data_IF_378700607227
#
_entry.id   IF_378700607227
#
_cell.length_a   1.000
_cell.length_b   1.000
_cell.length_c   1.000
_cell.angle_alpha   90.00
_cell.angle_beta   90.00
_cell.angle_gamma   90.00
#
_symmetry.space_group_name_H-M   'P 1'
#
loop_
_entity.id
_entity.type
_entity.pdbx_description
1 polymer ?
#
# COMPACT_ATOMS: atom_id res chain seq x y z
N UNK A 1 -30.98 -8.81 50.63
CA UNK A 1 -29.95 -7.48 49.69
C UNK A 1 -29.94 -8.59 48.53
N UNK A 2 -31.14 -7.79 47.34
CA UNK A 2 -31.33 -8.68 46.08
C UNK A 2 -30.40 -7.50 45.15
N UNK A 3 -28.98 -8.53 44.44
CA UNK A 3 -28.37 -8.17 43.84
C UNK A 3 -28.89 -8.03 42.61
N UNK A 4 -29.14 -6.80 41.96
CA UNK A 4 -29.34 -6.64 40.84
C UNK A 4 -28.80 -6.40 39.58
N UNK A 5 -28.24 -7.94 39.08
CA UNK A 5 -27.27 -7.71 38.24
C UNK A 5 -28.42 -6.94 37.03
N UNK A 6 -28.03 -6.07 36.29
CA UNK A 6 -28.01 -5.75 35.43
C UNK A 6 -28.04 -6.11 34.22
N UNK A 7 -28.75 -7.08 32.95
CA UNK A 7 -28.62 -7.51 32.10
C UNK A 7 -27.46 -6.51 30.96
N UNK A 8 -26.60 -7.28 30.94
CA UNK A 8 -25.88 -6.43 30.11
C UNK A 8 -25.70 -7.02 28.62
N UNK A 9 -27.00 -5.66 28.03
CA UNK A 9 -27.25 -5.68 27.16
C UNK A 9 -26.38 -5.85 25.79
N UNK A 10 -26.50 -6.84 25.08
CA UNK A 10 -26.01 -7.19 24.11
C UNK A 10 -25.48 -6.29 22.85
N UNK A 11 -23.73 -5.93 23.45
CA UNK A 11 -23.22 -5.11 22.49
C UNK A 11 -22.87 -5.72 21.27
N UNK A 12 -23.67 -6.60 20.63
CA UNK A 12 -22.87 -7.86 19.78
C UNK A 12 -24.19 -7.94 18.46
N UNK A 13 -24.86 -6.78 17.76
CA UNK A 13 -25.06 -6.59 16.77
C UNK A 13 -25.33 -5.51 15.86
N UNK A 14 -24.74 -4.43 16.07
CA UNK A 14 -24.66 -3.02 15.17
C UNK A 14 -23.59 -2.40 14.82
N UNK A 15 -22.88 -2.91 14.17
CA UNK A 15 -21.26 -2.38 13.69
C UNK A 15 -21.71 -1.68 12.37
N UNK A 16 -22.19 -2.35 10.91
CA UNK A 16 -21.79 -1.96 10.27
C UNK A 16 -22.84 -1.39 9.59
N UNK A 17 -24.46 -1.07 10.29
CA UNK A 17 -25.41 -0.59 10.33
C UNK A 17 -25.62 0.87 11.07
N UNK A 18 -24.91 0.87 12.05
CA UNK A 18 -25.04 1.85 12.83
C UNK A 18 -23.80 3.08 12.02
N UNK A 19 -22.52 2.51 11.64
CA UNK A 19 -21.73 3.09 10.50
C UNK A 19 -22.45 4.31 9.64
N UNK A 20 -23.74 3.51 8.82
CA UNK A 20 -24.13 3.69 7.64
C UNK A 20 -24.90 5.34 8.16
N UNK A 21 -25.09 5.65 9.59
CA UNK A 21 -25.41 6.58 9.66
C UNK A 21 -24.63 8.10 9.72
N UNK A 22 -23.58 7.41 9.19
CA UNK A 22 -22.07 8.40 8.85
C UNK A 22 -21.38 8.12 7.61
N UNK A 23 -22.40 8.33 6.41
CA UNK A 23 -22.09 8.00 4.77
C UNK A 23 -20.39 8.91 4.39
N UNK A 24 -20.42 10.34 5.02
CA UNK A 24 -19.10 10.93 4.26
C UNK A 24 -17.69 9.84 5.17
N UNK A 25 -17.66 9.50 6.38
CA UNK A 25 -16.98 9.35 7.12
C UNK A 25 -16.59 7.66 6.54
N UNK A 26 -17.48 7.15 6.30
CA UNK A 26 -17.81 5.58 5.75
C UNK A 26 -17.10 5.63 3.96
N UNK A 27 -17.72 6.86 3.41
CA UNK A 27 -17.11 7.24 1.72
C UNK A 27 -15.31 6.83 1.68
N UNK A 28 -15.02 8.03 2.56
CA UNK A 28 -13.81 8.27 3.03
C UNK A 28 -12.72 7.02 3.57
N UNK A 29 -13.71 6.61 4.06
CA UNK A 29 -12.69 5.20 4.68
C UNK A 29 -12.73 4.01 3.38
N UNK A 30 -13.56 3.76 2.42
CA UNK A 30 -13.81 2.94 1.48
C UNK A 30 -12.89 3.43 0.25
N UNK A 31 -12.80 5.14 0.55
CA UNK A 31 -11.61 5.70 -1.16
C UNK A 31 -10.54 5.37 -0.46
N UNK A 32 -10.11 5.19 0.98
CA UNK A 32 -8.71 4.83 1.47
C UNK A 32 -8.22 3.15 1.20
N UNK A 33 -9.46 2.64 1.24
CA UNK A 33 -9.01 0.93 0.99
C UNK A 33 -9.02 1.17 -0.80
N UNK A 34 -9.50 1.77 -1.34
CA UNK A 34 -9.42 1.44 -3.13
C UNK A 34 -8.06 1.81 -3.41
N UNK A 35 -7.65 3.09 -2.63
CA UNK A 35 -6.46 3.79 -3.20
C UNK A 35 -5.43 2.38 -2.50
N UNK A 36 -5.46 1.74 -1.46
CA UNK A 36 -4.44 1.16 -0.85
C UNK A 36 -4.39 -0.12 -2.06
N UNK A 37 -5.78 -0.63 -2.28
CA UNK A 37 -5.39 -1.73 -3.48
C UNK A 37 -4.92 -1.38 -4.33
N UNK A 38 -4.99 -0.01 -4.94
CA UNK A 38 -3.90 0.22 -6.52
C UNK A 38 -2.76 0.49 -6.10
N UNK A 39 -2.60 0.76 -4.93
CA UNK A 39 -0.95 0.86 -4.51
C UNK A 39 0.09 -0.48 -4.26
N UNK A 40 -1.35 -1.58 -4.19
CA UNK A 40 -1.06 -2.95 -4.15
C UNK A 40 -0.33 -3.44 -5.54
N UNK A 41 -1.25 -3.10 -5.94
CA UNK A 41 -1.55 -3.60 -7.83
C UNK A 41 -0.29 -3.24 -8.39
N UNK A 42 -0.13 -1.82 -8.19
CA UNK A 42 0.99 -1.35 -8.87
C UNK A 42 2.08 -1.90 -8.77
N UNK A 43 2.71 -1.59 -7.39
CA UNK A 43 3.71 -2.40 -6.49
C UNK A 43 3.75 -4.02 -7.32
N UNK A 44 3.24 -4.33 -7.91
CA UNK A 44 3.05 -5.48 -8.51
C UNK A 44 3.90 -6.06 -10.44
N UNK A 45 2.56 -4.82 -10.52
CA UNK A 45 3.11 -4.21 -12.15
C UNK A 45 4.87 -3.83 -12.48
N UNK A 46 4.75 -2.83 -11.73
CA UNK A 46 6.07 -2.45 -11.17
C UNK A 46 7.54 -3.62 -10.70
N UNK A 47 7.09 -4.74 -10.55
CA UNK A 47 7.99 -5.83 -10.23
C UNK A 47 8.14 -7.27 -11.31
N UNK A 48 6.85 -7.08 -11.90
CA UNK A 48 6.88 -7.63 -13.26
C UNK A 48 7.90 -7.12 -14.23
N UNK A 49 7.51 -5.78 -14.72
CA UNK A 49 8.12 -4.37 -15.30
C UNK A 49 9.52 -4.62 -15.07
N UNK A 50 9.99 -5.01 -14.15
CA UNK A 50 11.62 -4.84 -13.30
C UNK A 50 12.03 -6.16 -13.71
N UNK A 51 11.24 -7.18 -13.38
CA UNK A 51 11.82 -8.75 -14.24
C UNK A 51 11.56 -9.03 -15.40
N UNK A 52 11.11 -8.52 -16.56
CA UNK A 52 10.47 -9.23 -17.97
C UNK A 52 10.76 -7.97 -18.60
N UNK A 53 10.45 -6.83 -18.08
CA UNK A 53 11.28 -5.66 -19.24
C UNK A 53 9.60 -5.66 -20.02
N UNK A 54 9.79 -4.68 -21.34
CA UNK A 54 8.31 -4.46 -22.02
C UNK A 54 8.23 -5.93 -22.70
N UNK A 55 8.27 -7.02 -22.40
CA UNK A 55 7.85 -7.97 -23.32
C UNK A 55 6.84 -8.81 -21.72
N UNK A 56 5.98 -8.13 -21.27
CA UNK A 56 5.10 -8.90 -20.47
C UNK A 56 3.96 -9.29 -20.91
N UNK A 57 3.83 -10.87 -20.57
CA UNK A 57 2.84 -11.79 -21.19
C UNK A 57 2.10 -11.50 -19.68
N UNK A 58 0.94 -11.78 -20.05
CA UNK A 58 -0.69 -12.12 -18.75
C UNK A 58 0.34 -13.10 -17.80
N UNK A 59 0.96 -13.88 -18.24
CA UNK A 59 2.16 -14.58 -17.24
C UNK A 59 2.84 -14.53 -16.40
N UNK A 60 4.10 -13.17 -16.83
CA UNK A 60 4.39 -12.88 -16.25
C UNK A 60 3.99 -11.75 -14.62
N UNK A 61 2.77 -10.96 -15.31
CA UNK A 61 2.17 -10.25 -14.47
C UNK A 61 1.32 -11.17 -12.86
N UNK A 62 0.92 -12.56 -13.33
CA UNK A 62 0.42 -13.20 -12.21
C UNK A 62 1.61 -13.93 -11.51
N UNK A 63 2.93 -14.18 -11.88
CA UNK A 63 4.04 -14.82 -11.19
C UNK A 63 4.46 -13.24 -10.31
N UNK A 64 4.39 -12.19 -10.84
CA UNK A 64 4.43 -11.15 -10.37
C UNK A 64 3.70 -10.81 -8.85
N UNK A 65 2.45 -10.76 -9.36
CA UNK A 65 1.67 -11.06 -8.10
C UNK A 65 1.97 -12.09 -7.05
N UNK A 66 1.93 -13.59 -7.31
CA UNK A 66 2.79 -14.44 -6.76
C UNK A 66 3.35 -14.33 -5.78
N UNK A 67 4.62 -13.41 -6.41
CA UNK A 67 5.86 -12.90 -5.69
C UNK A 67 5.23 -12.45 -4.48
N UNK A 68 4.82 -11.13 -4.88
CA UNK A 68 4.33 -10.35 -3.93
C UNK A 68 3.19 -10.12 -3.08
N UNK A 69 2.37 -11.94 -3.25
CA UNK A 69 1.58 -12.05 -2.18
C UNK A 69 2.55 -13.02 -1.37
N UNK A 70 3.74 -13.40 -1.99
CA UNK A 70 4.34 -14.49 -0.81
C UNK A 70 5.56 -13.12 0.28
N UNK A 71 4.93 -11.64 0.05
CA UNK A 71 6.32 -11.34 0.64
C UNK A 71 5.29 -10.66 2.03
N UNK A 72 5.96 -10.73 2.94
CA UNK A 72 5.64 -10.12 4.28
C UNK A 72 4.95 -8.84 4.32
N UNK A 73 4.11 -8.34 4.35
CA UNK A 73 3.24 -6.94 4.07
C UNK A 73 4.31 -6.06 3.14
N UNK A 74 3.53 -5.09 3.50
CA UNK A 74 4.48 -3.71 2.22
C UNK A 74 6.26 -3.34 2.92
N UNK A 75 6.68 -3.47 3.37
CA UNK A 75 7.91 -3.29 3.45
C UNK A 75 8.86 -4.58 2.74
N UNK A 76 8.30 -5.99 3.09
CA UNK A 76 8.58 -7.18 2.57
C UNK A 76 8.52 -6.87 0.87
N UNK A 77 7.51 -6.53 0.08
CA UNK A 77 6.95 -6.23 -1.29
C UNK A 77 7.86 -4.47 -1.46
N UNK A 78 8.06 -3.87 -0.88
CA UNK A 78 9.18 -2.48 -1.06
C UNK A 78 10.47 -3.19 -1.61
N UNK A 79 10.62 -3.96 -0.30
CA UNK A 79 12.43 -4.57 -0.04
C UNK A 79 13.06 -5.33 -1.81
N UNK A 80 11.69 -6.06 -1.90
CA UNK A 80 12.06 -6.96 -3.12
C UNK A 80 12.05 -6.45 -4.17
N UNK A 81 11.16 -5.32 -4.82
CA UNK A 81 11.60 -3.96 -5.91
C UNK A 81 12.66 -3.50 -5.38
N UNK A 82 12.97 -2.80 -4.00
CA UNK A 82 14.26 -2.26 -4.61
C UNK A 82 15.69 -3.69 -4.36
N UNK A 83 15.32 -4.70 -4.19
CA UNK A 83 16.64 -5.69 -4.95
C UNK A 83 16.85 -5.74 -6.04
N UNK A 84 15.69 -6.04 -6.98
CA UNK A 84 15.64 -6.01 -8.17
C UNK A 84 15.85 -5.33 -8.86
N UNK A 85 15.55 -3.40 -8.57
CA UNK A 85 15.85 -2.17 -9.30
C UNK A 85 17.32 -2.10 -8.98
N UNK A 86 18.21 -2.33 -7.67
CA UNK A 86 19.85 -2.53 -7.90
C UNK A 86 20.10 -3.29 -8.52
N UNK A 87 19.43 -4.23 -9.64
CA UNK A 87 20.13 -4.89 -10.75
C UNK A 87 20.15 -4.00 -11.40
N UNK A 88 19.04 -3.96 -12.16
CA UNK A 88 18.51 -2.60 -13.36
C UNK A 88 19.08 -1.41 -13.20
N UNK A 89 19.51 -0.92 -12.26
CA UNK A 89 19.78 0.77 -12.11
C UNK A 89 21.27 0.88 -11.67
N UNK A 90 22.16 -0.15 -11.90
CA UNK A 90 23.19 -0.36 -11.47
C UNK A 90 24.32 0.75 -11.63
N UNK A 91 23.87 1.44 -12.71
CA UNK A 91 24.81 2.34 -13.48
C UNK A 91 24.43 3.60 -12.91
N UNK A 92 22.93 3.45 -12.25
CA UNK A 92 22.29 4.89 -11.94
C UNK A 92 21.71 5.06 -10.64
N UNK A 93 22.99 5.29 -9.62
CA UNK A 93 22.57 5.14 -8.15
C UNK A 93 22.06 5.96 -7.92
N UNK A 94 21.85 7.76 -8.20
CA UNK A 94 21.14 8.18 -7.67
C UNK A 94 19.89 8.15 -8.25
N UNK A 95 19.02 7.58 -9.25
CA UNK A 95 17.49 6.95 -9.23
C UNK A 95 17.23 6.31 -8.62
N UNK A 96 18.55 5.11 -8.45
CA UNK A 96 17.74 4.20 -7.53
C UNK A 96 17.77 4.41 -6.20
N UNK A 97 18.62 5.43 -5.43
CA UNK A 97 18.14 6.35 -4.19
C UNK A 97 16.88 6.72 -4.17
N UNK A 98 16.36 7.85 -4.96
CA UNK A 98 15.32 8.66 -5.19
C UNK A 98 14.07 7.65 -5.30
N UNK A 99 14.04 6.63 -6.10
CA UNK A 99 13.05 5.43 -6.02
C UNK A 99 12.76 4.90 -5.02
N UNK A 100 14.16 4.50 -3.82
CA UNK A 100 14.01 3.95 -2.75
C UNK A 100 13.17 4.99 -1.94
N UNK A 101 13.55 6.23 -1.71
CA UNK A 101 13.05 6.76 -1.32
C UNK A 101 11.62 7.03 -1.52
N UNK A 102 11.10 6.90 -2.50
CA UNK A 102 9.61 7.30 -2.87
C UNK A 102 8.57 5.79 -2.29
N UNK A 103 9.64 4.60 -2.36
CA UNK A 103 9.22 3.58 -1.47
C UNK A 103 8.74 3.55 -0.14
N UNK A 104 10.17 3.82 0.63
CA UNK A 104 10.28 4.27 2.25
C UNK A 104 9.02 4.79 2.34
N UNK A 105 8.44 6.12 1.60
CA UNK A 105 7.34 7.11 1.76
C UNK A 105 6.06 6.42 1.64
N UNK A 106 6.16 4.84 0.70
CA UNK A 106 4.98 4.01 1.04
C UNK A 106 4.40 3.52 2.12
N UNK A 107 5.96 3.25 2.65
CA UNK A 107 6.09 2.10 3.91
C UNK A 107 5.67 3.41 5.33
N UNK A 108 5.75 4.42 4.90
CA UNK A 108 5.11 5.31 5.94
C UNK A 108 3.89 5.07 5.85
N UNK A 109 3.44 5.52 4.49
CA UNK A 109 2.01 5.79 4.10
C UNK A 109 0.96 4.95 4.91
N UNK A 110 1.92 3.35 4.66
CA UNK A 110 1.00 1.73 4.90
C UNK A 110 0.92 1.94 6.43
N UNK A 111 1.94 2.48 7.33
CA UNK A 111 1.97 2.34 8.51
C UNK A 111 0.56 3.25 9.41
N UNK A 112 0.31 4.47 8.60
CA UNK A 112 -0.80 5.09 8.79
C UNK A 112 -2.01 4.46 8.57
N UNK A 113 -1.95 3.67 7.40
CA UNK A 113 -3.42 2.94 6.92
C UNK A 113 -3.47 1.89 7.80
N UNK A 114 -2.86 1.00 8.40
CA UNK A 114 -2.52 -0.41 8.67
C UNK A 114 -3.15 -0.32 10.44
N UNK A 115 -3.08 1.25 10.92
CA UNK A 115 -3.37 1.73 12.31
C UNK A 115 -5.34 2.42 11.72
N UNK A 116 -5.55 1.91 10.66
CA UNK A 116 -7.18 2.33 10.43
C UNK A 116 -7.60 0.77 10.10
N UNK A 117 -7.05 0.10 9.26
CA UNK A 117 -7.14 -0.99 9.16
C UNK A 117 -7.55 -2.34 10.41
N UNK A 118 -6.66 -2.15 11.12
CA UNK A 118 -6.46 -3.43 12.18
C UNK A 118 -7.50 -2.76 13.19
N UNK A 119 -8.78 -2.96 13.66
CA UNK A 119 -10.06 -2.69 14.93
C UNK A 119 -11.02 -2.49 14.71
N UNK A 120 -11.87 -2.12 15.34
CA UNK A 120 -13.09 -1.99 15.31
C UNK A 120 -14.17 -0.30 15.05
N UNK A 121 -14.30 -0.23 14.22
CA UNK A 121 -15.29 0.78 13.99
C UNK A 121 -16.94 1.07 14.54
N UNK A 122 -16.66 2.00 14.77
CA UNK A 122 -17.81 2.36 15.69
C UNK A 122 -18.70 3.93 15.28
N UNK A 123 -19.15 4.13 15.76
CA UNK A 123 -20.19 5.89 15.70
C UNK A 123 -19.22 6.73 17.12
N UNK A 124 -18.95 7.98 16.18
CA UNK A 124 -18.07 8.63 16.88
C UNK A 124 -18.85 9.42 17.99
N UNK A 125 -18.40 10.26 18.79
CA UNK A 125 -19.36 11.18 20.02
C UNK A 125 -19.47 12.61 19.09
N UNK A 126 -19.08 12.65 18.40
CA UNK A 126 -19.65 13.75 17.13
C UNK A 126 -20.27 13.80 16.01
N UNK A 127 -21.11 14.59 15.37
CA UNK A 127 -21.54 14.42 14.31
C UNK A 127 -20.51 14.09 12.76
N UNK A 128 -20.78 13.25 12.26
CA UNK A 128 -19.78 12.75 10.90
C UNK A 128 -18.69 12.16 11.81
N UNK A 129 -18.52 11.73 13.06
CA UNK A 129 -17.30 11.18 13.03
C UNK A 129 -17.60 9.52 13.01
N UNK A 130 -16.33 8.74 12.89
CA UNK A 130 -16.00 7.28 13.44
C UNK A 130 -15.42 7.34 14.46
N UNK A 131 -15.13 6.07 15.31
CA UNK A 131 -14.31 6.03 16.14
C UNK A 131 -13.44 4.85 15.71
N UNK A 132 -12.43 4.66 15.71
CA UNK A 132 -11.45 3.36 15.46
C UNK A 132 -10.95 2.98 16.94
N UNK A 133 -11.54 1.28 17.39
CA UNK A 133 -11.06 0.85 18.36
C UNK A 133 -9.76 -0.31 18.25
N UNK A 134 -8.77 0.17 18.53
CA UNK A 134 -7.44 -0.95 18.03
C UNK A 134 -6.90 -1.35 19.65
N UNK A 135 -6.97 -3.08 19.71
CA UNK A 135 -6.31 -3.83 20.45
C UNK A 135 -5.01 -3.74 20.34
N UNK A 136 -3.89 -3.23 21.42
CA UNK A 136 -2.79 -3.32 21.43
C UNK A 136 -2.48 -4.05 22.90
N UNK A 137 -1.78 -5.61 22.52
CA UNK A 137 -2.08 -6.60 23.94
C UNK A 137 -3.03 -6.28 25.09
N UNK A 138 -3.02 -6.25 26.16
CA UNK A 138 -4.22 -6.07 26.98
C UNK A 138 -5.08 -5.06 26.67
N UNK A 139 -4.60 -3.28 26.11
CA UNK A 139 -4.67 -2.62 26.37
C UNK A 139 -5.42 -2.28 24.70
N UNK A 140 -6.90 -1.32 24.77
CA UNK A 140 -7.74 -0.74 23.57
C UNK A 140 -7.14 0.74 23.74
N UNK A 141 -6.96 1.50 22.54
CA UNK A 141 -6.79 2.35 22.07
C UNK A 141 -7.77 3.14 21.44
N UNK A 142 -8.69 4.00 21.59
CA UNK A 142 -9.65 4.59 20.96
C UNK A 142 -8.84 6.25 20.31
N UNK A 143 -9.50 6.01 18.81
CA UNK A 143 -9.15 7.21 18.01
C UNK A 143 -10.65 7.72 17.60
N UNK A 144 -10.73 8.84 17.49
CA UNK A 144 -11.83 9.49 16.71
C UNK A 144 -11.63 10.16 15.51
N UNK A 145 -12.08 9.89 14.57
CA UNK A 145 -11.85 10.55 13.14
C UNK A 145 -13.07 11.27 12.50
N UNK A 146 -13.22 12.38 12.04
CA UNK A 146 -13.59 13.27 10.87
C UNK A 146 -13.31 12.98 9.96
N UNK A 147 -14.55 13.72 8.56
CA UNK A 147 -14.08 13.40 7.13
C UNK A 147 -12.46 13.99 6.60
N UNK A 148 -12.62 15.09 7.46
CA UNK A 148 -11.08 16.13 7.50
C UNK A 148 -10.15 15.33 7.37
N UNK A 149 -9.80 14.74 8.54
CA UNK A 149 -8.50 14.11 8.90
C UNK A 149 -8.46 12.54 8.34
N UNK A 150 -9.94 11.47 7.52
CA UNK A 150 -9.23 11.01 6.76
C UNK A 150 -9.13 11.26 5.54
N UNK A 151 -9.46 12.37 4.65
CA UNK A 151 -8.96 12.94 3.50
C UNK A 151 -7.86 13.51 3.53
N UNK A 152 -7.34 14.16 4.37
CA UNK A 152 -6.00 14.04 4.50
C UNK A 152 -5.15 12.69 4.32
N UNK A 153 -5.78 11.65 5.41
CA UNK A 153 -4.81 10.34 4.62
C UNK A 153 -5.25 9.95 3.34
N UNK A 154 -6.14 9.75 2.85
CA UNK A 154 -6.42 9.75 1.29
C UNK A 154 -5.47 10.63 0.33
N UNK A 155 -5.23 11.68 0.42
CA UNK A 155 -4.44 12.81 -0.26
C UNK A 155 -3.66 12.52 -0.40
N UNK A 156 -2.78 11.89 0.96
CA UNK A 156 -1.24 11.39 1.52
C UNK A 156 -0.95 10.18 0.57
N UNK A 157 -2.12 8.91 0.70
CA UNK A 157 -1.73 7.74 0.25
C UNK A 157 -1.89 8.52 -1.71
N UNK A 158 -2.88 9.29 -2.25
CA UNK A 158 -2.57 9.88 -3.91
C UNK A 158 -1.46 10.06 -3.97
N UNK A 159 -0.79 11.19 -3.60
CA UNK A 159 0.57 11.95 -3.33
C UNK A 159 1.65 11.41 -3.36
N UNK A 160 1.77 10.07 -2.62
CA UNK A 160 3.16 9.27 -2.43
C UNK A 160 2.65 8.10 -3.57
N UNK A 161 1.14 7.89 -3.77
CA UNK A 161 1.04 6.82 -5.05
C UNK A 161 1.81 7.06 -6.31
N UNK A 162 1.19 9.12 -6.80
CA UNK A 162 1.32 9.55 -7.63
C UNK A 162 2.88 10.09 -8.22
N UNK A 163 3.32 10.32 -6.89
CA UNK A 163 5.19 10.54 -6.75
C UNK A 163 6.26 9.05 -7.24
N UNK A 164 5.35 7.99 -6.61
CA UNK A 164 5.90 6.78 -7.10
C UNK A 164 5.68 6.06 -8.31
N UNK A 165 4.89 6.72 -9.59
CA UNK A 165 4.00 6.16 -10.38
C UNK A 165 4.85 6.73 -11.46
N UNK A 166 5.05 8.34 -10.79
CA UNK A 166 5.90 9.04 -11.84
C UNK A 166 7.20 8.59 -12.00
N UNK A 167 8.21 8.76 -11.28
CA UNK A 167 9.35 8.41 -10.72
C UNK A 167 9.87 6.60 -11.99
N UNK A 168 8.67 6.05 -11.48
CA UNK A 168 8.76 4.44 -11.47
C UNK A 168 8.85 4.65 -13.37
N UNK A 169 7.56 5.20 -14.13
CA UNK A 169 7.38 4.81 -15.34
C UNK A 169 8.39 6.36 -16.14
N UNK A 170 8.50 6.91 -15.88
CA UNK A 170 9.00 8.17 -16.38
C UNK A 170 10.62 8.00 -16.17
N UNK A 171 11.05 7.51 -15.74
CA UNK A 171 12.83 7.25 -14.74
C UNK A 171 13.16 6.00 -14.90
N UNK A 172 12.80 5.08 -13.90
CA UNK A 172 13.20 3.74 -14.25
C UNK A 172 13.10 2.67 -14.84
N UNK A 173 11.93 2.97 -15.56
CA UNK A 173 11.71 2.09 -16.57
C UNK A 173 12.63 2.34 -18.12
N UNK A 174 12.54 3.37 -18.32
CA UNK A 174 13.53 4.01 -19.43
C UNK A 174 14.79 3.20 -19.30
N UNK A 175 15.42 4.08 -17.80
CA UNK A 175 16.71 3.86 -17.26
C UNK A 175 17.22 1.88 -17.07
N UNK A 176 15.87 1.51 -17.04
CA UNK A 176 16.16 -0.27 -16.98
C UNK A 176 16.35 -1.03 -18.15
N UNK A 177 15.25 -0.79 -19.31
CA UNK A 177 15.43 -0.90 -20.43
C UNK A 177 16.80 -0.42 -21.23
N UNK A 178 17.21 0.61 -21.25
CA UNK A 178 18.59 0.94 -21.76
C UNK A 178 19.62 -0.47 -21.61
N UNK A 179 19.76 -0.59 -20.15
CA UNK A 179 20.24 -2.09 -19.17
C UNK A 179 19.75 -2.93 -20.24
N UNK A 180 19.19 -3.59 -20.56
CA UNK A 180 18.79 -4.70 -20.92
C UNK A 180 19.18 -4.45 -22.38
N UNK A 181 19.40 -3.80 -23.22
CA UNK A 181 19.31 -3.85 -24.55
C UNK A 181 21.03 -3.65 -24.64
N UNK A 182 21.91 -3.14 -23.53
CA UNK A 182 23.12 -3.12 -23.82
C UNK A 182 23.78 -4.50 -23.56
N UNK A 183 22.57 -5.37 -22.34
CA UNK A 183 23.19 -6.40 -21.83
C UNK A 183 23.21 -7.88 -22.84
N UNK A 184 22.25 -7.82 -23.66
CA UNK A 184 21.68 -8.44 -24.81
C UNK A 184 22.75 -8.19 -26.40
N UNK A 185 23.45 -6.90 -26.28
CA UNK A 185 24.37 -6.94 -27.14
C UNK A 185 25.51 -7.11 -27.03
N UNK A 186 26.01 -7.20 -25.48
CA UNK A 186 27.39 -8.20 -24.87
C UNK A 186 26.99 -9.18 -25.18
N UNK A 187 26.25 -9.78 -24.70
CA UNK A 187 26.30 -11.58 -25.16
C UNK A 187 26.49 -12.29 -26.37
N UNK A 188 25.15 -11.03 -27.68
CA UNK A 188 25.46 -11.48 -28.87
C UNK A 188 26.82 -11.49 -29.06
N UNK A 189 27.98 -10.04 -28.73
CA UNK A 189 29.12 -9.85 -29.27
C UNK A 189 29.88 -11.00 -28.51
N UNK A 190 29.63 -11.59 -27.69
CA UNK A 190 30.48 -12.76 -27.32
C UNK A 190 30.51 -14.19 -27.99
N UNK A 191 29.06 -14.55 -28.57
CA UNK A 191 28.64 -15.45 -29.32
C UNK A 191 28.88 -15.93 -30.10
N UNK A 192 30.01 -14.76 -31.01
CA UNK A 192 29.90 -14.64 -32.86
C UNK A 192 31.72 -14.68 -32.56
N UNK A 193 32.12 -15.00 -31.57
CA UNK A 193 33.65 -15.02 -31.08
C UNK A 193 33.93 -16.65 -30.64
#
# INVERSE_FOLDING_TARGET
MKNSREPVLNAGFRGSHALAQRPQALAALGAIYVEWTRIEASLAVMLATLLFGESLSTGDEIAAMEIMEHCTGIAGKTQSLIAVARIRLSENPALLKRFQKSLDAIVDAARTRNRLVHGRWSIGPEPDTVRHERRIGLNSKNTTYNPSTLACILNNLERVYDELHAIFFEEVVPASEDFLSRRIDYFSAIQDR
#
